data_IF_165499715791
#
_entry.id   IF_165499715791
#
_cell.length_a   1.000
_cell.length_b   1.000
_cell.length_c   1.000
_cell.angle_alpha   90.00
_cell.angle_beta   90.00
_cell.angle_gamma   90.00
#
_symmetry.space_group_name_H-M   'P 1'
#
loop_
_entity.id
_entity.type
_entity.pdbx_description
1 polymer ?
#
# COMPACT_ATOMS: atom_id res chain seq x y z
N UNK A 1 -23.79 -7.47 59.62
CA UNK A 1 -25.44 -7.71 58.51
C UNK A 1 -24.87 -8.29 57.25
N UNK A 2 -25.43 -9.49 57.18
CA UNK A 2 -25.35 -10.76 56.59
C UNK A 2 -26.06 -10.93 54.99
N UNK A 3 -25.29 -11.70 54.36
CA UNK A 3 -25.93 -12.71 52.82
C UNK A 3 -26.49 -13.97 53.83
N UNK A 4 -27.28 -14.28 52.66
CA UNK A 4 -28.00 -14.27 51.43
C UNK A 4 -29.15 -15.54 51.44
N UNK A 5 -29.77 -15.37 50.46
CA UNK A 5 -30.87 -16.34 50.39
C UNK A 5 -31.75 -16.37 49.37
N UNK A 6 -31.90 -17.27 47.84
CA UNK A 6 -33.53 -17.74 47.18
C UNK A 6 -34.54 -17.46 46.62
N UNK A 7 -34.22 -17.35 45.35
CA UNK A 7 -35.59 -17.57 45.24
C UNK A 7 -35.51 -18.24 43.69
N UNK A 8 -36.15 -19.63 43.32
CA UNK A 8 -35.37 -20.46 42.53
C UNK A 8 -36.63 -21.18 41.12
N UNK A 9 -36.35 -21.02 40.01
CA UNK A 9 -37.39 -21.25 38.86
C UNK A 9 -36.40 -22.18 37.74
N UNK A 10 -36.12 -22.97 37.91
CA UNK A 10 -36.13 -23.49 36.54
C UNK A 10 -37.55 -24.05 36.36
N UNK A 11 -37.58 -24.19 34.83
CA UNK A 11 -38.10 -25.48 34.34
C UNK A 11 -38.31 -25.05 32.79
N UNK A 12 -37.95 -26.07 31.92
CA UNK A 12 -37.59 -26.63 30.56
C UNK A 12 -38.58 -25.82 29.54
N UNK A 13 -39.09 -24.94 28.29
CA UNK A 13 -39.14 -25.49 27.37
C UNK A 13 -38.83 -25.05 25.88
N UNK A 14 -38.01 -26.42 25.73
CA UNK A 14 -37.36 -26.77 24.37
C UNK A 14 -39.00 -26.48 23.54
N UNK A 15 -39.10 -25.87 22.42
CA UNK A 15 -39.44 -25.83 21.72
C UNK A 15 -38.95 -25.88 20.02
N UNK A 16 -39.49 -27.07 19.72
CA UNK A 16 -38.72 -27.50 18.83
C UNK A 16 -39.51 -27.36 17.13
N UNK A 17 -38.91 -26.01 16.65
CA UNK A 17 -39.76 -26.10 15.36
C UNK A 17 -39.24 -27.23 13.92
N UNK A 18 -40.39 -27.56 13.75
CA UNK A 18 -40.47 -28.70 12.82
C UNK A 18 -40.07 -28.94 11.18
N UNK A 19 -39.13 -29.77 11.03
CA UNK A 19 -38.37 -30.61 10.10
C UNK A 19 -39.53 -31.06 9.40
N UNK A 20 -40.25 -30.60 8.25
CA UNK A 20 -41.46 -31.06 7.24
C UNK A 20 -41.10 -31.04 6.17
N UNK A 21 -40.00 -31.67 5.77
CA UNK A 21 -40.05 -31.84 3.86
C UNK A 21 -39.26 -32.57 3.71
N UNK A 22 -39.74 -33.99 3.86
CA UNK A 22 -39.12 -35.13 3.00
C UNK A 22 -39.13 -35.76 1.70
N UNK A 23 -38.84 -35.56 0.82
CA UNK A 23 -38.91 -36.29 -0.40
C UNK A 23 -40.09 -35.95 -1.59
N UNK A 24 -39.00 -35.16 -2.52
CA UNK A 24 -39.13 -35.25 -4.06
C UNK A 24 -38.04 -34.94 -4.68
N UNK A 25 -36.96 -35.98 -5.59
CA UNK A 25 -36.69 -36.11 -6.95
C UNK A 25 -37.25 -35.56 -7.62
N UNK A 26 -36.45 -34.59 -8.38
CA UNK A 26 -36.82 -35.10 -10.49
C UNK A 26 -35.34 -35.31 -10.66
N UNK A 27 -35.33 -36.29 -11.54
CA UNK A 27 -34.39 -36.84 -12.66
C UNK A 27 -34.44 -35.06 -13.91
N UNK A 28 -33.56 -35.29 -14.51
CA UNK A 28 -33.47 -34.73 -15.56
C UNK A 28 -33.42 -33.02 -15.72
N UNK A 29 -32.03 -32.94 -16.65
CA UNK A 29 -31.80 -32.14 -17.77
C UNK A 29 -30.87 -30.76 -17.69
N UNK A 30 -29.75 -30.46 -18.94
CA UNK A 30 -28.55 -30.12 -18.25
C UNK A 30 -28.45 -28.79 -18.53
N UNK A 31 -28.07 -28.03 -17.78
CA UNK A 31 -27.90 -25.98 -17.54
C UNK A 31 -27.03 -25.92 -16.92
N UNK A 32 -25.98 -25.37 -18.14
CA UNK A 32 -24.78 -24.63 -17.07
C UNK A 32 -24.57 -23.83 -15.93
N UNK A 33 -23.87 -24.78 -14.88
CA UNK A 33 -23.65 -23.65 -13.90
C UNK A 33 -22.16 -22.83 -14.62
N UNK A 34 -22.45 -21.84 -15.09
CA UNK A 34 -21.98 -20.27 -15.69
C UNK A 34 -21.17 -20.52 -14.09
N UNK A 35 -20.08 -20.77 -13.81
CA UNK A 35 -19.21 -19.94 -12.84
C UNK A 35 -19.43 -18.51 -13.38
N UNK A 36 -20.04 -17.51 -13.19
CA UNK A 36 -19.80 -16.19 -13.13
C UNK A 36 -19.04 -15.81 -11.57
N UNK A 37 -17.51 -15.88 -11.89
CA UNK A 37 -17.12 -14.83 -10.97
C UNK A 37 -16.68 -13.45 -11.82
N UNK A 38 -17.64 -12.94 -12.04
CA UNK A 38 -17.44 -11.09 -11.61
C UNK A 38 -16.91 -11.54 -10.89
N UNK A 39 -16.17 -12.09 -9.61
CA UNK A 39 -15.26 -11.15 -8.87
C UNK A 39 -15.58 -9.34 -9.10
N UNK A 40 -17.28 -9.10 -8.85
CA UNK A 40 -17.31 -7.91 -8.08
C UNK A 40 -16.14 -6.98 -7.75
N UNK A 41 -15.45 -5.98 -8.67
CA UNK A 41 -14.45 -5.35 -8.23
C UNK A 41 -15.64 -4.22 -7.17
N UNK A 42 -15.43 -4.66 -5.95
CA UNK A 42 -16.33 -3.93 -5.30
C UNK A 42 -15.33 -3.05 -4.82
N UNK A 43 -15.65 -1.60 -4.63
CA UNK A 43 -15.22 -0.37 -4.64
C UNK A 43 -14.34 -0.80 -3.55
N UNK A 44 -12.73 -0.82 -3.79
CA UNK A 44 -11.97 -1.32 -2.27
C UNK A 44 -12.44 0.28 -1.31
N UNK A 45 -12.42 -0.82 -0.01
CA UNK A 45 -13.17 0.38 1.19
C UNK A 45 -12.09 0.79 0.84
N UNK A 46 -12.23 2.44 1.24
CA UNK A 46 -10.78 3.27 0.85
C UNK A 46 -10.21 3.60 2.01
N UNK A 47 -10.12 3.03 3.27
CA UNK A 47 -9.90 3.25 3.97
C UNK A 47 -8.89 1.50 4.28
N UNK A 48 -9.49 0.68 3.64
CA UNK A 48 -8.61 -0.87 3.84
C UNK A 48 -7.06 -0.42 3.82
N UNK A 49 -5.83 -0.79 4.18
CA UNK A 49 -4.93 -0.72 3.38
C UNK A 49 -4.54 -1.70 2.53
N UNK A 50 -3.59 -0.87 1.90
CA UNK A 50 -3.36 -1.19 0.00
C UNK A 50 -2.82 -3.19 0.63
N UNK A 51 -2.93 -3.52 -0.63
CA UNK A 51 -2.30 -4.82 -0.77
C UNK A 51 -0.50 -4.63 -0.69
N UNK A 52 0.14 -5.74 0.43
CA UNK A 52 1.02 -5.90 0.26
C UNK A 52 2.20 -6.23 -0.97
N UNK A 53 3.39 -5.75 -1.16
CA UNK A 53 3.90 -5.77 -2.06
C UNK A 53 5.22 -6.23 -2.53
N UNK A 54 6.06 -7.01 -3.49
CA UNK A 54 7.70 -7.29 -3.12
C UNK A 54 8.36 -6.61 -2.69
N UNK A 55 8.21 -4.73 -2.75
CA UNK A 55 9.12 -3.92 -2.13
C UNK A 55 8.87 -4.14 -0.54
N UNK A 56 7.56 -4.55 0.22
CA UNK A 56 7.31 -4.40 1.18
C UNK A 56 8.18 -5.57 1.68
N UNK A 57 7.80 -6.84 0.98
CA UNK A 57 8.47 -7.99 1.48
C UNK A 57 9.84 -8.10 1.91
N UNK A 58 10.44 -7.38 0.79
CA UNK A 58 11.70 -7.18 0.85
C UNK A 58 12.54 -5.63 1.46
N UNK A 59 11.85 -4.82 2.10
CA UNK A 59 12.00 -3.82 3.20
C UNK A 59 11.78 -4.79 4.16
N UNK A 60 11.20 -5.71 4.20
CA UNK A 60 10.83 -6.33 5.70
C UNK A 60 12.07 -7.48 6.21
N UNK A 61 12.84 -7.90 5.00
CA UNK A 61 13.51 -8.78 5.27
C UNK A 61 15.24 -7.86 5.30
N UNK A 62 15.26 -6.56 5.10
CA UNK A 62 16.62 -6.26 5.82
C UNK A 62 16.66 -5.73 6.95
N UNK A 63 17.49 -6.87 7.51
CA UNK A 63 17.77 -7.24 9.18
C UNK A 63 18.40 -5.59 9.46
N UNK A 64 19.54 -4.58 8.83
CA UNK A 64 19.88 -3.33 9.19
C UNK A 64 20.66 -3.09 7.81
N UNK A 65 20.82 -1.77 8.56
CA UNK A 65 21.82 -0.76 7.74
C UNK A 65 23.02 -1.61 6.99
N UNK A 66 23.80 -2.99 7.91
CA UNK A 66 24.94 -3.58 7.52
C UNK A 66 24.20 -5.14 6.18
N UNK A 67 22.75 -5.18 6.14
CA UNK A 67 22.69 -5.83 5.16
C UNK A 67 22.51 -5.77 3.64
N UNK A 68 23.80 -5.58 3.13
CA UNK A 68 24.04 -4.65 1.71
C UNK A 68 23.56 -5.59 0.65
N UNK A 69 23.34 -6.81 1.16
CA UNK A 69 22.15 -8.19 -0.22
C UNK A 69 20.90 -7.77 0.04
N UNK A 70 20.42 -7.73 1.07
CA UNK A 70 18.60 -7.15 1.12
C UNK A 70 18.70 -5.62 0.65
N UNK A 71 19.39 -5.09 1.06
CA UNK A 71 19.60 -3.59 0.48
C UNK A 71 19.34 -3.32 -0.89
N UNK A 72 20.51 -4.05 -1.43
CA UNK A 72 20.67 -4.29 -3.10
C UNK A 72 18.92 -5.16 -3.89
N UNK A 73 18.86 -5.91 -3.49
CA UNK A 73 17.43 -6.40 -3.80
C UNK A 73 16.14 -5.73 -3.81
N UNK A 74 16.70 -4.81 -2.48
CA UNK A 74 15.13 -4.08 -2.00
C UNK A 74 15.14 -2.70 -3.38
N UNK A 75 16.64 -2.10 -3.62
CA UNK A 75 16.84 -1.07 -4.74
C UNK A 75 16.70 -1.66 -5.99
N UNK A 76 16.95 -2.54 -6.15
CA UNK A 76 16.71 -3.11 -7.05
C UNK A 76 14.99 -3.21 -7.88
N UNK A 77 14.55 -3.71 -7.17
CA UNK A 77 13.35 -3.80 -6.84
C UNK A 77 12.45 -2.55 -7.48
N UNK A 78 12.81 -1.27 -6.24
CA UNK A 78 12.48 -0.13 -6.00
C UNK A 78 12.39 0.98 -7.40
N UNK A 79 13.44 0.44 -7.57
CA UNK A 79 14.54 1.76 -9.45
C UNK A 79 13.72 0.41 -10.62
N UNK A 80 13.41 -0.60 -10.90
CA UNK A 80 12.98 -1.66 -11.49
C UNK A 80 11.03 -1.01 -11.69
N UNK A 81 10.66 -0.06 -10.61
CA UNK A 81 8.75 -0.04 -10.95
C UNK A 81 8.88 0.88 -11.97
N UNK A 82 8.05 1.10 -13.08
CA UNK A 82 7.57 1.92 -14.42
C UNK A 82 7.46 2.83 -13.71
N UNK A 83 7.09 3.31 -12.64
CA UNK A 83 6.89 4.53 -11.67
C UNK A 83 6.86 4.87 -10.66
N UNK A 84 7.15 5.92 -10.25
CA UNK A 84 7.30 6.08 -8.73
C UNK A 84 6.50 7.30 -8.51
N UNK A 85 5.04 7.15 -7.42
CA UNK A 85 4.27 8.32 -7.53
C UNK A 85 4.05 9.34 -6.47
N UNK A 86 3.61 10.40 -6.77
CA UNK A 86 3.62 11.50 -5.95
C UNK A 86 2.36 12.17 -5.39
N UNK A 87 1.87 12.11 -4.42
CA UNK A 87 0.67 13.03 -4.45
C UNK A 87 1.04 14.92 -4.70
N UNK A 88 0.37 15.10 -5.60
CA UNK A 88 0.44 16.78 -6.21
C UNK A 88 -0.30 17.80 -4.80
N UNK A 89 0.49 18.26 -4.18
CA UNK A 89 -0.61 19.42 -4.14
C UNK A 89 -0.06 20.75 -4.38
N UNK A 90 -0.98 21.78 -4.26
CA UNK A 90 -0.79 23.29 -4.83
C UNK A 90 -2.40 23.44 -5.94
N UNK A 91 -1.89 24.29 -6.02
CA UNK A 91 -3.13 24.75 -7.79
C UNK A 91 -2.77 24.13 -9.02
N UNK A 92 -3.88 24.17 -9.78
CA UNK A 92 -3.96 23.34 -10.75
C UNK A 92 -2.88 24.39 -11.63
N UNK A 93 -2.03 23.50 -12.46
CA UNK A 93 -1.10 24.30 -13.10
C UNK A 93 0.11 24.28 -13.00
N UNK A 94 0.36 24.37 -11.27
CA UNK A 94 1.79 24.57 -10.56
C UNK A 94 1.96 23.58 -9.26
N UNK A 95 0.86 22.71 -9.37
CA UNK A 95 1.53 21.33 -8.49
C UNK A 95 2.58 20.98 -8.27
N UNK A 96 3.26 20.98 -7.06
CA UNK A 96 4.47 20.15 -6.67
C UNK A 96 4.02 18.50 -6.24
N UNK A 97 5.13 17.92 -5.84
CA UNK A 97 4.95 16.53 -5.19
C UNK A 97 4.79 16.78 -3.69
N UNK A 98 3.84 16.39 -3.29
CA UNK A 98 3.95 16.49 -1.26
C UNK A 98 5.34 16.36 -0.82
N UNK A 99 5.64 16.88 0.54
CA UNK A 99 7.08 16.80 0.99
C UNK A 99 6.57 17.13 2.28
N UNK A 100 7.12 16.38 3.42
CA UNK A 100 6.92 16.71 4.97
C UNK A 100 8.50 16.62 5.52
N UNK A 101 8.67 17.82 6.78
CA UNK A 101 9.77 17.81 7.49
C UNK A 101 9.49 16.19 8.25
N UNK A 102 10.35 15.39 8.04
CA UNK A 102 10.49 14.19 9.01
C UNK A 102 11.92 14.69 9.70
N UNK A 103 12.09 14.59 11.18
CA UNK A 103 13.59 14.61 11.87
C UNK A 103 13.89 16.23 11.60
N UNK A 104 13.36 16.92 11.10
CA UNK A 104 13.87 18.42 10.67
C UNK A 104 14.45 18.63 9.45
N UNK A 105 14.33 17.22 8.62
CA UNK A 105 14.84 17.37 6.93
C UNK A 105 13.52 16.77 6.13
N UNK A 106 13.72 18.08 5.15
CA UNK A 106 12.40 17.86 4.02
C UNK A 106 12.95 16.55 3.67
N UNK A 107 11.66 15.83 3.69
CA UNK A 107 11.61 14.69 2.33
C UNK A 107 10.57 15.01 1.66
N UNK A 108 10.34 14.18 0.48
CA UNK A 108 9.67 14.06 -0.41
C UNK A 108 8.51 12.52 -0.33
N UNK A 109 7.43 12.51 -0.42
CA UNK A 109 6.60 11.61 -0.08
C UNK A 109 6.26 10.79 -1.14
N UNK A 110 7.13 9.68 -1.59
CA UNK A 110 7.37 9.02 -2.73
C UNK A 110 6.42 7.30 -2.48
N UNK A 111 5.44 7.08 -3.50
CA UNK A 111 4.86 5.71 -3.42
C UNK A 111 5.32 4.76 -4.50
N UNK A 112 5.07 3.32 -4.03
CA UNK A 112 5.97 2.31 -4.96
C UNK A 112 4.24 1.83 -6.07
N UNK A 113 3.02 2.40 -5.68
CA UNK A 113 2.02 2.85 -6.45
C UNK A 113 1.01 3.83 -6.19
N UNK A 114 -0.16 3.80 -7.34
CA UNK A 114 -1.04 5.09 -7.17
C UNK A 114 -2.04 4.89 -5.96
N UNK A 115 -2.23 3.88 -5.66
CA UNK A 115 -3.70 3.17 -5.15
C UNK A 115 -2.98 3.48 -3.58
N UNK A 116 -1.71 3.59 -3.08
CA UNK A 116 -0.59 3.65 -2.07
C UNK A 116 -0.56 5.12 -1.62
N UNK A 117 -0.22 5.76 -2.58
CA UNK A 117 -0.67 6.95 -2.94
C UNK A 117 -2.08 7.65 -2.04
N UNK A 118 -3.10 7.46 -2.61
CA UNK A 118 -4.23 7.84 -2.63
C UNK A 118 -5.06 7.23 -1.38
N UNK A 119 -4.74 6.09 -0.80
CA UNK A 119 -4.83 5.60 0.65
C UNK A 119 -3.76 6.45 1.75
N UNK A 120 -2.81 7.15 1.54
CA UNK A 120 -1.92 7.90 2.18
C UNK A 120 -2.63 9.14 2.01
N UNK A 121 -3.08 9.47 0.95
CA UNK A 121 -3.86 10.91 0.90
C UNK A 121 -5.21 10.90 1.80
N UNK A 122 -6.07 9.70 1.69
CA UNK A 122 -7.29 9.92 2.47
C UNK A 122 -6.97 9.78 3.58
N UNK A 123 -5.92 8.87 4.66
CA UNK A 123 -5.54 8.44 5.58
C UNK A 123 -5.39 10.03 6.53
N UNK A 124 -4.51 10.97 5.76
CA UNK A 124 -4.03 12.23 6.24
C UNK A 124 -5.05 13.04 5.67
N UNK A 125 -6.34 13.27 5.57
CA UNK A 125 -7.22 14.07 5.32
C UNK A 125 -6.74 15.07 4.50
N UNK A 126 -6.24 14.81 3.01
CA UNK A 126 -5.83 15.27 1.78
C UNK A 126 -6.64 15.82 1.06
N UNK A 127 -7.43 14.41 0.99
CA UNK A 127 -8.57 14.21 -0.28
C UNK A 127 -10.06 13.67 1.01
N UNK A 128 -11.28 13.41 0.41
CA UNK A 128 -12.04 12.60 0.91
C UNK A 128 -11.94 11.12 0.75
N UNK A 129 -12.71 10.63 1.19
CA UNK A 129 -12.56 9.08 0.49
C UNK A 129 -12.98 8.61 -0.83
N UNK A 130 -14.32 10.08 -1.35
CA UNK A 130 -15.10 9.29 -2.23
C UNK A 130 -14.53 10.65 -3.62
N UNK A 131 -12.93 11.21 -3.15
CA UNK A 131 -12.23 12.08 -4.19
C UNK A 131 -11.38 11.08 -4.98
N UNK A 132 -11.01 11.55 -6.11
CA UNK A 132 -9.98 11.04 -7.11
C UNK A 132 -8.42 11.78 -6.61
N UNK A 133 -7.47 10.97 -6.56
CA UNK A 133 -6.35 11.77 -6.58
C UNK A 133 -5.58 12.36 -7.47
N UNK A 134 -5.14 13.35 -7.32
CA UNK A 134 -4.40 13.89 -7.66
C UNK A 134 -2.75 13.87 -7.89
N UNK A 135 -2.64 12.73 -8.57
CA UNK A 135 -0.89 12.40 -8.49
C UNK A 135 -0.04 12.52 -9.38
N UNK A 136 1.04 13.10 -9.34
CA UNK A 136 1.87 13.01 -10.31
C UNK A 136 3.17 11.54 -10.49
N UNK A 137 2.82 11.27 -11.38
CA UNK A 137 3.70 9.60 -11.74
C UNK A 137 4.99 9.82 -13.04
N UNK A 138 6.26 9.24 -12.32
CA UNK A 138 7.30 9.51 -13.13
C UNK A 138 8.12 8.71 -12.82
N UNK A 139 8.66 7.79 -13.89
CA UNK A 139 9.78 6.58 -14.04
C UNK A 139 11.26 7.84 -13.06
N UNK A 140 11.50 6.34 -12.72
CA UNK A 140 12.89 6.72 -11.87
C UNK A 140 13.78 7.18 -12.19
N UNK A 141 13.97 6.72 -13.75
CA UNK A 141 14.88 7.94 -14.79
C UNK A 141 14.86 9.30 -14.31
N UNK A 142 13.73 10.09 -14.42
CA UNK A 142 13.28 11.08 -14.76
C UNK A 142 13.13 12.05 -12.85
N UNK A 143 13.44 10.93 -11.84
CA UNK A 143 13.17 11.37 -10.63
C UNK A 143 14.50 11.71 -9.88
N UNK A 144 15.80 10.89 -10.55
CA UNK A 144 16.88 10.36 -10.44
C UNK A 144 17.92 11.51 -10.82
N UNK A 145 17.40 11.94 -12.29
CA UNK A 145 17.85 13.26 -13.32
C UNK A 145 17.47 14.42 -12.15
N UNK A 146 16.56 14.53 -11.51
CA UNK A 146 16.02 15.56 -10.86
C UNK A 146 17.03 15.49 -9.26
N UNK A 147 17.74 14.90 -9.06
CA UNK A 147 18.18 14.49 -7.77
C UNK A 147 18.89 16.39 -7.66
N UNK A 148 19.70 16.94 -8.24
CA UNK A 148 20.86 18.09 -8.11
C UNK A 148 19.49 19.22 -8.06
N UNK A 149 18.58 18.75 -8.43
CA UNK A 149 17.37 20.05 -7.99
C UNK A 149 16.76 20.11 -6.47
N UNK A 150 16.65 18.56 -6.44
CA UNK A 150 15.72 18.35 -5.26
C UNK A 150 17.09 18.73 -3.70
N UNK A 151 17.84 18.65 -4.31
CA UNK A 151 18.81 19.69 -3.28
C UNK A 151 19.35 20.44 -3.38
N UNK A 152 19.11 21.40 -4.02
CA UNK A 152 18.56 22.67 -4.38
C UNK A 152 17.54 23.40 -3.83
N UNK A 153 17.00 22.49 -3.57
CA UNK A 153 15.19 22.90 -2.93
C UNK A 153 15.18 22.25 -1.38
N UNK A 154 16.39 21.74 -0.73
CA UNK A 154 16.41 21.61 0.62
C UNK A 154 15.85 20.38 0.70
N UNK A 155 15.48 19.64 -0.10
CA UNK A 155 14.84 17.91 -0.27
C UNK A 155 15.85 16.98 0.06
N UNK A 156 16.06 16.35 1.23
CA UNK A 156 16.64 15.77 1.99
C UNK A 156 16.78 14.22 1.16
N UNK A 157 15.78 14.13 0.89
CA UNK A 157 15.51 12.51 0.52
C UNK A 157 14.25 12.39 -0.16
N UNK A 158 14.35 11.18 -0.60
CA UNK A 158 12.66 10.32 -0.73
C UNK A 158 12.00 9.22 0.07
N UNK A 159 11.01 9.47 0.94
CA UNK A 159 10.84 8.46 1.69
C UNK A 159 9.61 7.51 1.32
N UNK A 160 9.47 6.84 0.76
CA UNK A 160 8.83 5.38 0.13
C UNK A 160 7.66 4.94 0.95
N UNK A 161 6.07 4.97 0.37
CA UNK A 161 5.49 4.20 1.43
C UNK A 161 5.56 4.67 2.59
N UNK A 162 5.81 5.85 3.20
CA UNK A 162 5.91 6.04 4.89
C UNK A 162 4.96 5.83 5.49
N UNK A 163 3.55 5.19 5.28
CA UNK A 163 2.67 4.52 5.84
C UNK A 163 2.56 2.96 5.87
N UNK A 164 3.47 2.57 5.42
CA UNK A 164 3.51 1.17 5.38
C UNK A 164 4.91 0.55 5.83
N UNK A 165 5.94 0.92 4.47
CA UNK A 165 7.23 -0.04 4.61
C UNK A 165 8.34 1.09 5.20
N UNK A 166 7.73 2.36 4.74
CA UNK A 166 8.91 3.58 5.17
C UNK A 166 10.35 3.61 4.99
N UNK A 167 10.74 2.97 4.12
CA UNK A 167 12.30 2.98 3.82
C UNK A 167 12.47 4.33 2.90
N UNK A 168 13.50 4.87 2.69
CA UNK A 168 14.30 5.89 2.51
C UNK A 168 15.29 5.54 1.85
N UNK A 169 15.67 6.67 0.83
CA UNK A 169 16.95 7.40 -0.43
C UNK A 169 17.25 8.79 0.05
N UNK A 170 18.66 9.32 0.51
CA UNK A 170 18.90 10.84 0.29
C UNK A 170 19.03 10.68 -0.80
N UNK A 171 18.90 12.49 -1.03
CA UNK A 171 18.70 12.85 -2.47
C UNK A 171 20.30 12.92 -3.36
N UNK A 172 21.20 13.18 -2.16
CA UNK A 172 22.65 12.81 -2.65
C UNK A 172 22.93 11.47 -3.19
N UNK A 173 22.70 10.26 -2.82
CA UNK A 173 22.75 8.75 -2.81
C UNK A 173 21.80 8.17 -3.96
N UNK A 174 20.69 9.00 -4.15
CA UNK A 174 19.45 8.42 -5.88
C UNK A 174 20.45 8.45 -6.98
N UNK A 175 21.32 8.97 -7.23
CA UNK A 175 22.41 8.69 -8.73
C UNK A 175 23.24 8.19 -8.64
N UNK A 176 23.71 7.31 -6.82
CA UNK A 176 24.66 6.42 -6.67
C UNK A 176 24.25 4.84 -6.85
N UNK A 177 23.21 5.20 -6.59
CA UNK A 177 22.31 3.52 -6.73
C UNK A 177 21.83 3.52 -7.83
N UNK A 178 21.08 4.40 -8.14
CA UNK A 178 20.83 4.52 -9.91
C UNK A 178 21.84 3.52 -10.50
N UNK A 179 22.78 4.27 -10.64
CA UNK A 179 24.35 3.89 -11.19
C UNK A 179 24.65 2.62 -11.27
N UNK A 180 24.97 2.30 -9.65
CA UNK A 180 24.87 0.57 -8.81
C UNK A 180 24.34 -0.36 -9.32
N UNK A 181 22.47 0.03 -9.70
CA UNK A 181 21.90 -0.87 -9.79
C UNK A 181 22.28 -1.41 -11.65
N UNK A 182 22.23 -0.56 -12.32
CA UNK A 182 21.98 -0.30 -13.63
C UNK A 182 23.67 -1.20 -14.35
N UNK A 183 24.54 -0.43 -13.65
CA UNK A 183 26.12 -0.90 -13.97
C UNK A 183 25.75 -2.75 -13.91
N UNK A 184 25.57 -3.58 -13.29
CA UNK A 184 25.51 -4.85 -12.72
C UNK A 184 24.69 -5.64 -13.75
N UNK A 185 23.53 -5.05 -14.32
CA UNK A 185 22.71 -5.12 -15.03
C UNK A 185 23.81 -5.86 -16.71
N UNK A 186 24.67 -4.82 -17.00
CA UNK A 186 25.46 -4.41 -18.37
C UNK A 186 26.40 -5.71 -17.99
N UNK A 187 26.52 -6.48 -16.98
CA UNK A 187 27.59 -7.31 -16.74
C UNK A 187 27.82 -8.51 -17.59
N UNK A 188 28.41 -8.45 -18.34
CA UNK A 188 28.17 -10.22 -19.33
C UNK A 188 27.79 -11.54 -18.17
N UNK A 189 27.15 -12.32 -17.94
CA UNK A 189 26.92 -13.24 -17.33
C UNK A 189 27.79 -14.40 -18.04
#
# INVERSE_FOLDING_TARGET
MTDPTDVPFQDDRTVPGESLYEGRRPEGGPGSTEQDPQERDLPADPLLPPAETETDLLAARVEGPEDQAGMTELWRATMALPHWWFVAVGDEGSESPAAASIEGQLMLMTFTNGERARHFAVQNGMIAPTEELRAIALPPTDVVGSADAYRGAGIAGLMFDPHLSGYFIPSEQLPVVWEAIHADADAPR
#
